data_IF_827143961277
#
_entry.id   IF_827143961277
#
_cell.length_a   1.000
_cell.length_b   1.000
_cell.length_c   1.000
_cell.angle_alpha   90.00
_cell.angle_beta   90.00
_cell.angle_gamma   90.00
#
_symmetry.space_group_name_H-M   'P 1'
#
loop_
_entity.id
_entity.type
_entity.pdbx_description
1 polymer ?
#
# COMPACT_ATOMS: atom_id res chain seq x y z
N UNK A 1 -22.34 6.82 12.87
CA UNK A 1 -21.19 7.31 13.22
C UNK A 1 -20.51 7.38 14.09
N UNK A 2 -19.38 7.46 13.21
CA UNK A 2 -17.82 6.97 13.64
C UNK A 2 -17.62 7.23 14.94
N UNK A 3 -16.39 6.89 15.92
CA UNK A 3 -15.61 7.03 16.95
C UNK A 3 -14.15 7.46 16.04
N UNK A 4 -13.85 8.81 17.05
CA UNK A 4 -12.09 8.81 16.81
C UNK A 4 -11.32 7.82 17.91
N UNK A 5 -10.31 7.69 17.14
CA UNK A 5 -9.51 6.79 18.53
C UNK A 5 -9.22 7.30 19.45
N UNK A 6 -9.07 8.09 19.87
CA UNK A 6 -9.15 8.74 21.46
C UNK A 6 -10.77 8.46 22.14
N UNK A 7 -11.15 7.96 21.73
CA UNK A 7 -12.53 8.28 22.17
C UNK A 7 -12.92 6.54 22.42
N UNK A 8 -12.22 5.72 21.37
CA UNK A 8 -12.15 4.59 21.63
C UNK A 8 -11.72 3.90 22.58
N UNK A 9 -10.59 4.53 22.60
CA UNK A 9 -9.51 3.71 23.87
C UNK A 9 -10.05 4.55 24.70
N UNK A 10 -10.51 5.06 25.81
CA UNK A 10 -11.16 5.73 26.79
C UNK A 10 -9.75 6.62 27.42
N UNK A 11 -8.97 7.03 26.62
CA UNK A 11 -7.96 7.84 27.18
C UNK A 11 -8.02 9.39 27.96
N UNK A 12 -7.34 9.21 29.23
CA UNK A 12 -8.25 10.72 29.91
C UNK A 12 -8.02 12.37 28.72
N UNK A 13 -8.58 12.93 28.40
CA UNK A 13 -8.17 13.80 27.77
C UNK A 13 -7.24 14.79 28.38
N UNK A 14 -7.35 14.91 29.36
CA UNK A 14 -5.95 15.70 30.56
C UNK A 14 -4.11 14.84 30.44
N UNK A 15 -4.58 13.68 30.02
CA UNK A 15 -3.11 12.79 30.06
C UNK A 15 -2.69 12.83 28.62
N UNK A 16 -1.72 14.25 28.44
CA UNK A 16 -0.82 14.36 27.58
C UNK A 16 -0.05 13.65 27.30
N UNK A 17 0.59 11.99 27.33
CA UNK A 17 1.27 11.74 26.97
C UNK A 17 1.55 11.46 25.93
N UNK A 18 2.48 12.05 25.30
CA UNK A 18 2.76 11.75 23.51
C UNK A 18 2.82 10.38 23.39
N UNK A 19 2.04 9.51 23.47
CA UNK A 19 1.73 7.71 23.41
C UNK A 19 2.04 7.63 22.11
N UNK A 20 3.12 7.02 21.14
CA UNK A 20 3.10 6.46 19.78
C UNK A 20 2.05 5.26 20.13
N UNK A 21 0.83 4.79 19.20
CA UNK A 21 0.48 3.46 19.24
C UNK A 21 0.99 2.44 17.90
N UNK A 22 1.32 1.83 18.18
CA UNK A 22 1.93 0.82 16.69
C UNK A 22 0.52 -0.32 16.69
N UNK A 23 -0.79 -0.85 16.32
CA UNK A 23 -1.41 -1.54 16.69
C UNK A 23 -2.23 -2.26 15.19
N UNK A 24 -2.23 -3.56 15.08
CA UNK A 24 -2.76 -4.11 14.28
C UNK A 24 -4.14 -3.81 13.47
N UNK A 25 -5.26 -3.18 12.77
CA UNK A 25 -6.11 -2.62 12.37
C UNK A 25 -6.59 -3.18 10.79
N UNK A 26 -7.48 -3.94 10.67
CA UNK A 26 -8.03 -3.53 8.94
C UNK A 26 -8.55 -2.77 8.41
N UNK A 27 -8.63 -2.83 7.12
CA UNK A 27 -8.58 -1.59 5.96
C UNK A 27 -10.54 -2.18 6.16
N UNK A 28 -11.02 -1.24 6.77
CA UNK A 28 -12.54 -0.76 5.88
C UNK A 28 -13.04 -0.09 5.03
N UNK A 29 -12.51 0.98 4.58
CA UNK A 29 -12.72 2.26 3.40
C UNK A 29 -11.59 2.67 2.78
N UNK A 30 -11.28 2.09 2.00
CA UNK A 30 -10.30 2.45 0.84
C UNK A 30 -10.33 3.65 -0.66
N UNK A 31 -11.66 4.05 -0.56
CA UNK A 31 -11.84 5.00 -1.35
C UNK A 31 -11.74 6.11 -0.70
N UNK A 32 -10.89 7.06 -0.48
CA UNK A 32 -10.62 8.17 -0.28
C UNK A 32 -10.97 9.61 -1.09
N UNK A 33 -12.09 10.35 -0.47
CA UNK A 33 -12.29 11.29 -1.40
C UNK A 33 -11.41 12.26 -1.77
N UNK A 34 -10.76 12.52 -0.78
CA UNK A 34 -9.91 13.33 -1.64
C UNK A 34 -8.52 12.64 -1.83
N UNK A 35 -8.57 11.56 -2.79
CA UNK A 35 -8.06 11.11 -3.44
C UNK A 35 -6.34 10.72 -3.22
N UNK A 36 -6.33 10.90 -1.80
CA UNK A 36 -4.75 10.97 -1.23
C UNK A 36 -4.48 9.59 -1.08
N UNK A 37 -4.71 8.53 -1.23
CA UNK A 37 -4.85 7.34 -1.05
C UNK A 37 -4.72 6.90 0.72
N UNK A 38 -5.36 7.20 1.44
CA UNK A 38 -5.47 7.40 2.85
C UNK A 38 -6.84 5.90 3.01
N UNK A 39 -6.64 5.56 4.26
CA UNK A 39 -7.37 4.32 4.85
C UNK A 39 -8.16 4.82 6.07
N UNK A 40 -9.46 4.61 5.63
CA UNK A 40 -10.01 3.77 7.28
C UNK A 40 -10.28 2.60 7.68
N UNK A 41 -10.02 2.08 8.86
CA UNK A 41 -10.10 1.28 9.35
C UNK A 41 -10.78 0.52 10.62
N UNK A 42 -10.76 -0.12 10.86
CA UNK A 42 -11.26 -1.32 12.58
C UNK A 42 -9.81 -1.51 12.96
N UNK A 43 -10.40 -1.18 14.18
CA UNK A 43 -9.06 -2.03 15.23
C UNK A 43 -9.85 -3.15 16.24
N UNK A 44 -10.05 -4.13 15.83
CA UNK A 44 -10.04 -5.38 16.51
C UNK A 44 -9.84 -5.64 17.84
N UNK A 45 -8.63 -4.95 17.99
CA UNK A 45 -8.38 -4.97 19.72
C UNK A 45 -9.22 -3.81 20.74
N UNK A 46 -9.64 -3.31 19.55
CA UNK A 46 -10.85 -2.13 20.60
C UNK A 46 -11.99 -2.23 20.78
N UNK A 47 -12.54 -2.18 19.36
CA UNK A 47 -14.29 -2.81 18.86
C UNK A 47 -14.15 -3.15 17.29
N UNK A 48 -14.39 -4.26 17.30
CA UNK A 48 -14.38 -4.75 15.81
C UNK A 48 -15.52 -4.81 15.19
N UNK A 49 -16.50 -3.70 15.48
CA UNK A 49 -17.64 -3.13 14.99
C UNK A 49 -17.51 -1.74 14.17
N UNK A 50 -16.68 -1.14 15.03
CA UNK A 50 -16.41 0.30 14.93
C UNK A 50 -15.18 0.80 13.95
N UNK A 51 -15.81 1.44 12.63
CA UNK A 51 -14.58 1.79 11.90
C UNK A 51 -14.11 3.00 12.39
N UNK A 52 -13.14 3.46 12.50
CA UNK A 52 -11.99 4.62 13.03
C UNK A 52 -12.04 5.87 11.85
N UNK A 53 -13.17 6.86 12.63
CA UNK A 53 -13.24 8.65 11.93
C UNK A 53 -12.22 9.01 11.19
N UNK A 54 -10.76 9.05 11.68
CA UNK A 54 -9.95 9.32 11.02
C UNK A 54 -9.27 8.91 9.91
N UNK A 55 -9.09 9.64 8.95
CA UNK A 55 -8.03 8.49 7.74
C UNK A 55 -7.05 8.99 7.78
N UNK A 56 -6.15 7.24 7.94
CA UNK A 56 -4.94 7.04 7.94
C UNK A 56 -4.21 7.09 6.90
N UNK A 57 -2.69 7.77 7.07
CA UNK A 57 -1.95 7.87 5.65
C UNK A 57 -1.03 6.45 5.49
N UNK A 58 -0.58 6.33 3.94
CA UNK A 58 0.25 5.63 4.19
C UNK A 58 1.30 5.69 4.19
N UNK A 59 2.33 4.99 4.90
CA UNK A 59 3.74 5.02 4.88
C UNK A 59 4.45 4.31 3.58
N UNK A 60 5.04 4.77 2.37
CA UNK A 60 5.07 4.80 1.32
C UNK A 60 6.74 4.89 0.90
N UNK A 61 7.28 3.64 0.25
CA UNK A 61 8.97 3.06 0.01
C UNK A 61 9.45 4.89 -0.94
N UNK A 62 8.92 5.58 -1.47
CA UNK A 62 9.01 6.52 -2.31
C UNK A 62 8.12 7.73 -2.38
N UNK A 63 8.37 8.65 -2.04
CA UNK A 63 7.87 9.83 -2.27
C UNK A 63 8.68 10.89 -2.84
N UNK A 64 7.66 11.42 -4.24
CA UNK A 64 8.67 12.60 -4.90
C UNK A 64 7.62 14.56 -4.68
N UNK A 65 7.74 14.91 -5.26
CA UNK A 65 7.15 16.25 -6.03
C UNK A 65 5.88 15.74 -6.54
N UNK A 66 4.46 16.84 -6.26
CA UNK A 66 3.22 16.49 -6.51
C UNK A 66 2.94 15.51 -7.58
N UNK A 67 2.05 14.30 -7.52
CA UNK A 67 2.23 12.97 -8.31
C UNK A 67 3.45 12.29 -8.76
N UNK A 68 4.26 12.41 -7.25
CA UNK A 68 5.40 11.39 -7.89
C UNK A 68 4.84 10.65 -6.40
N UNK A 69 5.52 9.38 -6.61
CA UNK A 69 5.11 8.35 -5.63
C UNK A 69 5.26 6.75 -5.73
N UNK A 70 4.92 5.97 -4.52
CA UNK A 70 4.38 4.61 -4.65
C UNK A 70 3.33 4.83 -4.08
N UNK A 71 2.29 4.29 -4.78
CA UNK A 71 0.94 4.07 -4.80
C UNK A 71 0.41 2.54 -4.78
N UNK A 72 -0.07 2.72 -3.26
CA UNK A 72 -0.25 1.04 -3.40
C UNK A 72 -1.08 1.20 -2.34
N UNK A 73 -3.01 1.13 -2.84
CA UNK A 73 -3.89 0.91 -1.46
C UNK A 73 -4.16 -0.19 -1.00
N UNK A 74 -3.92 -0.81 0.48
CA UNK A 74 -4.79 -1.93 0.20
C UNK A 74 -5.99 -2.39 0.15
N UNK A 75 -6.36 -3.18 0.01
CA UNK A 75 -7.61 -3.83 -0.81
C UNK A 75 -8.65 -4.14 1.22
N UNK A 76 -9.94 -3.50 0.58
CA UNK A 76 -10.94 -4.30 1.93
C UNK A 76 -10.60 -5.35 2.37
N UNK A 77 -10.54 -5.10 3.66
CA UNK A 77 -9.85 -6.52 4.63
C UNK A 77 -8.78 -6.59 4.73
N UNK A 78 -8.04 -6.17 4.45
CA UNK A 78 -6.43 -6.34 4.19
C UNK A 78 -6.05 -5.73 5.36
N UNK A 79 -5.05 -6.60 6.24
CA UNK A 79 -4.51 -6.22 7.71
C UNK A 79 -3.32 -4.89 7.35
N UNK A 80 -3.53 -4.30 8.38
CA UNK A 80 -3.03 -2.74 8.46
C UNK A 80 -1.65 -2.72 10.05
N UNK A 81 -0.51 -2.44 9.86
CA UNK A 81 -0.14 -1.74 11.26
C UNK A 81 -0.36 -0.65 10.87
N UNK A 82 -1.12 0.22 12.08
CA UNK A 82 -1.26 1.59 12.03
C UNK A 82 -0.67 2.25 12.99
N UNK A 83 0.12 3.21 13.19
CA UNK A 83 1.07 4.53 13.64
C UNK A 83 0.60 5.77 13.98
N UNK A 84 0.91 6.09 15.22
CA UNK A 84 0.33 7.56 15.09
C UNK A 84 0.44 8.12 17.10
N UNK A 85 -0.40 9.63 16.88
CA UNK A 85 -0.35 9.99 18.15
C UNK A 85 -1.89 9.85 18.69
N UNK A 86 -1.80 9.23 19.85
CA UNK A 86 -3.30 9.55 20.33
C UNK A 86 -4.02 10.48 20.72
N UNK A 87 -5.04 11.41 20.12
CA UNK A 87 -5.54 13.04 20.10
C UNK A 87 -5.11 13.73 19.95
N UNK A 88 -4.20 13.31 18.58
CA UNK A 88 -4.00 14.01 17.55
C UNK A 88 -4.31 13.83 15.97
N UNK A 89 -5.18 14.47 15.49
CA UNK A 89 -5.97 14.60 14.46
C UNK A 89 -5.04 14.81 13.27
N UNK A 90 -5.16 13.27 12.46
CA UNK A 90 -3.86 13.54 11.10
C UNK A 90 -3.00 13.50 11.18
N UNK A 91 -2.61 12.41 12.26
CA UNK A 91 -1.47 11.96 13.01
C UNK A 91 -1.12 10.04 12.26
N UNK A 92 -1.89 9.64 11.70
CA UNK A 92 -2.35 8.73 11.77
C UNK A 92 -1.28 7.81 10.51
N UNK A 93 -0.51 7.06 10.50
CA UNK A 93 -0.30 6.40 8.96
C UNK A 93 0.22 4.81 9.37
N UNK A 94 -0.21 4.25 8.57
CA UNK A 94 -0.34 2.66 7.90
C UNK A 94 0.21 2.17 7.01
N UNK A 95 1.00 0.57 7.22
CA UNK A 95 1.68 0.01 6.19
C UNK A 95 0.83 -1.12 6.09
N UNK A 96 0.88 -1.80 5.41
CA UNK A 96 0.35 -3.22 4.98
C UNK A 96 1.04 -4.12 5.50
N UNK A 97 0.62 -5.15 6.17
CA UNK A 97 1.20 -6.39 6.92
C UNK A 97 0.21 -7.77 6.18
N UNK A 98 1.07 -8.77 6.03
CA UNK A 98 0.66 -10.27 5.83
C UNK A 98 0.17 -10.92 6.97
N UNK A 99 -1.30 -11.18 7.26
CA UNK A 99 -1.83 -11.82 8.46
C UNK A 99 -1.22 -12.85 8.31
N UNK A 100 -1.64 -13.89 9.26
CA UNK A 100 -1.26 -15.16 9.91
C UNK A 100 -1.57 -16.74 9.15
N UNK A 101 -2.65 -15.90 8.13
CA UNK A 101 -3.59 -16.78 7.21
C UNK A 101 -2.40 -16.62 5.89
N UNK A 102 -1.70 -15.78 5.51
CA UNK A 102 -1.65 -15.66 4.31
C UNK A 102 -0.74 -16.63 3.82
N UNK A 103 -1.16 -17.01 2.95
CA UNK A 103 -0.50 -18.07 1.82
C UNK A 103 0.22 -17.66 0.96
N UNK A 104 1.93 -17.71 1.21
CA UNK A 104 2.54 -17.04 -0.38
C UNK A 104 2.16 -18.20 -1.14
N UNK A 105 1.94 -17.41 -2.54
CA UNK A 105 1.52 -18.07 -3.61
C UNK A 105 2.75 -18.81 -4.45
N UNK A 106 2.88 -19.95 -5.35
CA UNK A 106 4.17 -20.82 -5.41
C UNK A 106 5.29 -19.87 -6.33
N UNK A 107 4.82 -18.81 -7.10
CA UNK A 107 5.37 -18.23 -7.63
C UNK A 107 6.41 -17.26 -6.65
N UNK A 108 6.18 -16.86 -5.34
CA UNK A 108 7.31 -16.86 -4.78
C UNK A 108 7.39 -17.58 -3.28
N UNK A 109 7.50 -18.77 -3.45
CA UNK A 109 7.46 -19.92 -2.62
C UNK A 109 9.16 -19.47 -1.60
N UNK A 110 9.74 -19.17 -2.26
CA UNK A 110 10.99 -19.36 -1.98
C UNK A 110 12.06 -17.26 -1.90
N UNK A 111 12.62 -17.54 -0.47
CA UNK A 111 13.45 -15.84 -0.32
C UNK A 111 13.70 -15.29 -1.45
N UNK A 112 14.18 -16.37 -2.86
CA UNK A 112 15.16 -15.57 -3.82
C UNK A 112 14.39 -15.10 -4.79
N UNK A 113 12.89 -15.25 -5.07
CA UNK A 113 11.99 -14.94 -5.61
C UNK A 113 11.45 -14.07 -5.30
N UNK A 114 11.40 -13.08 -5.30
CA UNK A 114 11.14 -11.21 -5.06
C UNK A 114 9.72 -10.83 -6.35
N UNK A 115 8.75 -9.92 -6.19
CA UNK A 115 8.39 -9.93 -7.00
C UNK A 115 6.31 -9.11 -6.60
N UNK A 116 5.65 -8.92 -7.50
CA UNK A 116 4.55 -8.03 -7.23
C UNK A 116 3.38 -8.98 -8.34
N UNK A 117 1.81 -9.61 -6.86
CA UNK A 117 1.12 -10.24 -7.78
C UNK A 117 -0.15 -9.36 -7.06
N UNK A 118 -0.71 -8.60 -8.30
CA UNK A 118 -2.05 -7.57 -8.49
C UNK A 118 -3.46 -8.45 -8.95
N UNK A 119 -4.37 -8.06 -8.08
CA UNK A 119 -5.31 -8.17 -9.04
C UNK A 119 -5.74 -7.68 -10.37
N UNK A 120 -5.31 -6.70 -10.26
CA UNK A 120 -5.89 -5.30 -11.31
C UNK A 120 -4.57 -4.92 -11.64
N UNK A 121 -5.01 -3.68 -12.33
CA UNK A 121 -3.99 -2.99 -13.25
C UNK A 121 -2.25 -2.93 -12.50
N UNK A 122 -1.20 -2.90 -13.23
CA UNK A 122 -0.05 -2.88 -12.33
C UNK A 122 0.64 -1.81 -13.71
N UNK A 123 0.96 -0.56 -12.74
CA UNK A 123 1.42 0.48 -14.00
C UNK A 123 2.94 0.33 -13.63
N UNK A 124 3.78 1.43 -14.40
CA UNK A 124 5.19 1.89 -13.97
C UNK A 124 5.18 2.89 -15.14
N UNK A 125 5.53 4.16 -14.46
CA UNK A 125 5.37 5.25 -15.01
C UNK A 125 6.49 6.02 -14.61
N UNK A 126 7.63 6.81 -15.75
CA UNK A 126 8.85 7.44 -15.54
C UNK A 126 9.02 8.34 -17.24
N UNK A 127 8.87 9.61 -16.18
CA UNK A 127 9.03 10.71 -17.28
C UNK A 127 10.67 10.49 -17.94
N UNK A 128 11.95 10.02 -17.60
CA UNK A 128 13.14 9.75 -18.09
C UNK A 128 13.03 8.02 -18.66
N UNK A 129 14.37 7.36 -18.78
CA UNK A 129 14.55 6.21 -19.13
C UNK A 129 14.03 4.85 -18.22
N UNK A 130 13.22 4.03 -18.59
CA UNK A 130 13.11 2.84 -17.58
C UNK A 130 14.31 1.54 -18.45
N UNK A 131 15.09 1.19 -17.55
CA UNK A 131 16.13 0.37 -17.68
C UNK A 131 16.04 -0.69 -17.03
N UNK A 132 15.81 -2.01 -17.85
CA UNK A 132 15.91 -3.31 -17.04
C UNK A 132 17.20 -4.08 -17.88
N UNK A 133 17.55 -4.39 -16.49
CA UNK A 133 18.89 -5.49 -16.84
C UNK A 133 18.67 -6.86 -16.12
N UNK A 134 19.25 -7.60 -16.97
CA UNK A 134 18.20 -8.86 -16.07
C UNK A 134 19.13 -10.12 -17.17
N UNK A 135 19.45 -11.17 -16.27
CA UNK A 135 20.25 -12.45 -17.21
C UNK A 135 19.29 -12.49 -18.40
N UNK A 136 17.98 -12.68 -18.46
CA UNK A 136 16.69 -12.84 -19.14
C UNK A 136 15.38 -12.17 -18.71
N UNK A 137 14.65 -12.18 -19.70
CA UNK A 137 13.65 -10.94 -19.30
C UNK A 137 12.58 -11.83 -20.42
N UNK A 138 11.19 -12.51 -19.78
CA UNK A 138 10.29 -13.17 -20.20
C UNK A 138 8.95 -12.50 -20.11
N UNK A 139 8.10 -12.23 -21.15
CA UNK A 139 6.81 -11.14 -20.79
C UNK A 139 6.10 -12.10 -21.43
N UNK A 140 4.88 -12.48 -20.77
CA UNK A 140 4.07 -13.27 -20.94
C UNK A 140 2.26 -12.89 -21.05
N UNK A 141 1.53 -12.54 -21.94
CA UNK A 141 0.61 -11.88 -21.73
C UNK A 141 -1.10 -13.28 -22.45
N UNK A 142 -2.01 -13.04 -21.67
CA UNK A 142 -3.08 -14.49 -22.76
C UNK A 142 -3.56 -13.01 -23.78
N UNK A 143 -3.31 -12.11 -23.93
CA UNK A 143 -3.68 -10.61 -24.94
C UNK A 143 -2.95 -10.14 -25.61
N UNK A 144 -3.37 -9.28 -26.14
CA UNK A 144 -1.96 -8.76 -27.12
C UNK A 144 -1.20 -8.19 -26.59
N UNK A 145 0.48 -8.15 -27.02
CA UNK A 145 1.35 -7.17 -26.62
C UNK A 145 1.62 -6.07 -27.33
N UNK A 146 1.14 -4.47 -26.68
CA UNK A 146 1.54 -3.43 -27.69
C UNK A 146 2.94 -2.94 -27.10
N UNK A 147 3.60 -2.43 -27.90
CA UNK A 147 5.03 -1.61 -27.75
C UNK A 147 4.71 -0.44 -28.93
N UNK A 148 4.40 0.54 -28.31
CA UNK A 148 4.55 2.02 -28.68
C UNK A 148 5.85 3.11 -28.78
N UNK A 149 6.47 3.00 -29.77
CA UNK A 149 7.67 4.29 -29.91
C UNK A 149 7.67 4.39 -30.84
N UNK A 150 8.03 6.13 -30.45
CA UNK A 150 7.90 7.28 -31.53
C UNK A 150 9.38 7.09 -32.23
N UNK A 151 10.26 6.89 -31.77
CA UNK A 151 11.57 6.92 -32.05
C UNK A 151 11.93 5.65 -32.73
N UNK A 152 11.31 4.19 -32.58
CA UNK A 152 11.40 2.94 -33.43
C UNK A 152 11.38 1.75 -31.96
N UNK A 153 11.99 0.41 -32.55
CA UNK A 153 12.17 0.12 -31.76
C UNK A 153 13.40 -0.73 -32.25
N UNK A 154 14.61 -1.02 -31.39
CA UNK A 154 15.35 -1.65 -31.95
C UNK A 154 15.71 -3.18 -31.24
N UNK A 155 15.97 -4.19 -31.92
CA UNK A 155 16.15 -5.47 -31.19
C UNK A 155 17.95 -5.88 -31.49
N UNK A 156 18.68 -5.86 -31.00
CA UNK A 156 20.08 -6.22 -31.08
C UNK A 156 20.31 -7.72 -31.26
N UNK A 157 20.13 -8.15 -32.34
CA UNK A 157 20.34 -9.76 -32.82
C UNK A 157 21.64 -9.61 -32.56
N UNK A 158 22.81 -10.43 -32.18
CA UNK A 158 24.07 -11.22 -32.36
C UNK A 158 23.52 -11.73 -33.55
N UNK A 159 24.58 -11.71 -34.81
CA UNK A 159 24.75 -13.23 -35.30
C UNK A 159 25.49 -13.96 -34.65
N UNK A 160 25.02 -14.92 -34.40
CA UNK A 160 25.90 -16.41 -33.97
C UNK A 160 27.31 -16.46 -34.88
#
# INVERSE_FOLDING_TARGET
>A
MGKNLSQLMETDPDDRSEWMIAVEAIVAVNEDPENQHRVKVVIPSIDENVVCDEWAKQLVVYVGPPGYGSFFVPEIGSEVVLFGRLGQKHTLYYTPVFNEDFIVPPDFDTPAKVGFRVPGDFRIICDGDLFLSAGGIQIECTGALNIIAKGGVFINERPY
#
